data_IF_960865677505
#
_entry.id   IF_960865677505
#
_cell.length_a   1.000
_cell.length_b   1.000
_cell.length_c   1.000
_cell.angle_alpha   90.00
_cell.angle_beta   90.00
_cell.angle_gamma   90.00
#
_symmetry.space_group_name_H-M   'P 1'
#
loop_
_entity.id
_entity.type
_entity.pdbx_description
1 polymer ?
#
# COMPACT_ATOMS: atom_id res chain seq x y z
N UNK A 1 43.45 -50.62 46.81
CA UNK A 1 42.21 -51.50 46.18
C UNK A 1 41.20 -50.92 46.08
N UNK A 2 40.70 -49.39 45.49
CA UNK A 2 39.31 -48.91 45.47
C UNK A 2 38.04 -49.69 44.08
N UNK A 3 37.25 -49.85 44.21
CA UNK A 3 36.40 -50.42 43.93
C UNK A 3 35.34 -49.59 43.31
N UNK A 4 35.27 -48.68 42.12
CA UNK A 4 34.32 -47.69 41.87
C UNK A 4 32.71 -48.57 41.70
N UNK A 5 31.84 -48.41 42.29
CA UNK A 5 30.82 -48.58 42.21
C UNK A 5 29.93 -47.65 41.05
N UNK A 6 29.73 -48.67 40.03
CA UNK A 6 28.63 -47.96 38.62
C UNK A 6 27.24 -47.72 38.75
N UNK A 7 26.50 -46.71 39.03
CA UNK A 7 25.56 -46.53 39.33
C UNK A 7 24.69 -46.49 37.93
N UNK A 8 23.77 -47.90 37.30
CA UNK A 8 23.35 -47.45 35.89
C UNK A 8 22.07 -46.36 36.50
N UNK A 9 21.74 -45.24 36.32
CA UNK A 9 20.36 -44.65 36.32
C UNK A 9 19.42 -44.74 35.18
N UNK A 10 18.81 -45.24 34.95
CA UNK A 10 17.92 -45.62 33.94
C UNK A 10 17.40 -44.18 33.42
N UNK A 11 17.06 -43.69 32.49
CA UNK A 11 16.48 -42.38 32.35
C UNK A 11 15.13 -42.76 31.22
N UNK A 12 14.00 -43.06 32.09
CA UNK A 12 12.76 -42.53 31.75
C UNK A 12 12.70 -41.63 30.85
N UNK A 13 12.20 -41.96 29.76
CA UNK A 13 12.20 -40.32 28.88
C UNK A 13 10.16 -40.69 28.98
N UNK A 14 9.80 -39.43 29.24
CA UNK A 14 8.50 -39.35 29.33
C UNK A 14 8.68 -38.34 28.01
N UNK A 15 8.02 -38.76 27.55
CA UNK A 15 7.38 -37.88 26.16
C UNK A 15 6.02 -37.04 26.72
N UNK A 16 6.39 -35.84 26.98
CA UNK A 16 5.12 -34.60 27.11
C UNK A 16 5.07 -33.79 26.40
N UNK A 17 4.24 -34.10 25.25
CA UNK A 17 3.62 -33.18 24.49
C UNK A 17 3.93 -31.93 24.93
N UNK A 18 4.98 -31.58 24.82
CA UNK A 18 5.28 -29.70 25.07
C UNK A 18 4.71 -29.58 23.59
N UNK A 19 3.08 -28.32 23.83
CA UNK A 19 2.55 -27.65 22.66
C UNK A 19 3.78 -26.39 22.91
N UNK A 20 4.44 -26.90 21.70
CA UNK A 20 5.59 -25.68 21.56
C UNK A 20 4.89 -24.22 21.46
N UNK A 21 4.33 -23.18 21.75
CA UNK A 21 3.93 -22.44 21.56
C UNK A 21 4.26 -21.68 20.18
N UNK A 22 3.20 -21.49 19.15
CA UNK A 22 3.50 -20.68 18.25
C UNK A 22 4.31 -19.53 18.53
N UNK A 23 5.92 -19.20 18.05
CA UNK A 23 6.66 -18.18 17.76
C UNK A 23 6.25 -16.66 17.08
N UNK A 24 4.84 -16.38 18.13
CA UNK A 24 4.69 -15.48 17.18
C UNK A 24 5.83 -14.55 16.99
N UNK A 25 5.97 -14.26 15.42
CA UNK A 25 6.97 -13.63 14.83
C UNK A 25 6.71 -12.18 15.17
N UNK A 26 7.08 -11.66 15.58
CA UNK A 26 6.72 -10.59 16.47
C UNK A 26 7.14 -9.50 15.04
N UNK A 27 6.32 -8.63 14.58
CA UNK A 27 6.50 -7.99 13.69
C UNK A 27 7.57 -6.61 13.83
N UNK A 28 8.63 -6.76 13.22
CA UNK A 28 10.24 -6.36 13.20
C UNK A 28 9.26 -4.74 13.45
N UNK A 29 9.96 -4.20 14.35
CA UNK A 29 9.25 -2.45 14.97
C UNK A 29 9.92 -1.73 13.94
N UNK A 30 9.14 -0.87 13.39
CA UNK A 30 9.76 -0.16 12.22
C UNK A 30 9.51 1.03 13.01
N UNK A 31 10.93 1.59 12.57
CA UNK A 31 11.76 2.68 13.07
C UNK A 31 11.37 4.10 12.04
N UNK A 32 11.29 4.66 12.39
CA UNK A 32 10.58 5.75 11.69
C UNK A 32 10.72 7.34 11.97
N UNK A 33 10.84 8.39 11.32
CA UNK A 33 10.57 9.75 11.73
C UNK A 33 9.59 10.13 11.07
N UNK A 34 8.68 11.06 11.27
CA UNK A 34 7.57 12.31 10.72
C UNK A 34 7.39 13.42 11.62
N UNK A 35 6.90 14.07 11.74
CA UNK A 35 6.11 15.26 11.82
C UNK A 35 7.59 15.31 13.09
N UNK A 36 8.45 15.53 12.88
CA UNK A 36 9.43 16.02 13.66
C UNK A 36 10.44 14.82 14.75
N UNK A 37 8.96 13.59 14.75
CA UNK A 37 9.50 12.98 15.98
C UNK A 37 10.26 11.65 15.70
N UNK A 38 10.88 11.06 16.14
CA UNK A 38 11.67 9.53 16.05
C UNK A 38 10.39 8.78 17.27
N UNK A 39 9.86 7.29 16.00
CA UNK A 39 9.03 6.52 16.90
C UNK A 39 9.59 4.71 16.37
N UNK A 40 8.81 4.09 17.26
CA UNK A 40 8.78 2.63 16.52
C UNK A 40 7.03 2.74 16.33
N UNK A 41 7.03 2.55 15.49
CA UNK A 41 5.92 2.41 15.13
C UNK A 41 5.54 0.90 14.94
N UNK A 42 4.32 1.03 16.13
CA UNK A 42 3.62 -0.67 16.02
C UNK A 42 2.07 -1.07 15.37
N UNK A 43 1.80 0.04 14.75
CA UNK A 43 0.59 0.00 13.76
C UNK A 43 0.95 -0.98 12.46
N UNK A 44 -0.47 -1.20 11.81
CA UNK A 44 -0.13 -1.95 11.15
C UNK A 44 0.70 -1.62 9.61
N UNK A 45 1.51 -1.99 9.27
CA UNK A 45 2.64 -2.07 7.93
C UNK A 45 1.19 -2.33 6.91
N UNK A 46 1.43 -1.47 5.52
CA UNK A 46 0.43 -1.95 4.58
C UNK A 46 1.22 -2.19 3.45
N UNK A 47 0.44 -3.16 2.71
CA UNK A 47 0.93 -3.56 1.58
C UNK A 47 -0.32 -3.14 0.32
N UNK A 48 0.39 -2.99 -1.26
CA UNK A 48 -0.52 -2.98 -2.29
C UNK A 48 -0.32 -3.97 -2.92
N UNK A 49 -1.50 -4.12 -3.38
CA UNK A 49 -1.44 -4.80 -5.08
C UNK A 49 -2.14 -4.13 -6.23
N UNK A 50 -1.73 -4.21 -6.76
CA UNK A 50 -2.45 -3.75 -8.45
C UNK A 50 -2.62 -4.50 -9.47
N UNK A 51 -4.09 -5.00 -9.97
CA UNK A 51 -4.37 -5.71 -11.10
C UNK A 51 -4.45 -7.01 -10.85
N UNK A 52 -4.38 -7.52 -9.45
CA UNK A 52 -4.36 -9.00 -8.38
C UNK A 52 -2.91 -8.99 -8.58
N UNK A 53 -1.87 -8.26 -8.76
CA UNK A 53 -0.28 -8.68 -8.63
C UNK A 53 0.07 -7.90 -7.33
N UNK A 54 0.58 -8.21 -6.08
CA UNK A 54 1.35 -7.71 -5.38
C UNK A 54 2.56 -7.13 -5.39
N UNK A 55 2.77 -5.56 -4.81
CA UNK A 55 3.57 -5.00 -5.39
C UNK A 55 4.94 -5.04 -4.42
N UNK A 56 5.93 -5.01 -4.88
CA UNK A 56 6.87 -5.07 -3.51
C UNK A 56 7.81 -3.95 -3.32
N UNK A 57 8.01 -3.36 -2.22
CA UNK A 57 8.77 -2.23 -1.93
C UNK A 57 9.44 -1.99 -1.07
N UNK A 58 10.23 -1.20 -0.74
CA UNK A 58 11.60 -1.69 0.72
C UNK A 58 11.32 -0.28 1.79
N UNK A 59 9.58 0.06 1.63
CA UNK A 59 9.14 0.83 1.91
C UNK A 59 7.78 0.32 2.28
N UNK A 60 6.99 0.33 3.26
CA UNK A 60 5.68 -0.15 3.76
C UNK A 60 4.84 0.74 3.74
N UNK A 61 3.52 0.57 3.81
CA UNK A 61 2.90 1.92 3.88
C UNK A 61 2.37 1.66 5.62
N UNK A 62 2.02 3.03 5.75
CA UNK A 62 1.63 3.15 7.52
C UNK A 62 0.24 3.58 7.97
N UNK A 63 -0.72 3.96 9.12
CA UNK A 63 -1.66 4.31 9.14
C UNK A 63 -1.04 5.67 10.04
N UNK A 64 -1.50 6.61 9.54
CA UNK A 64 -1.22 7.83 10.29
C UNK A 64 -2.56 8.60 10.88
N UNK A 65 -3.30 8.38 11.66
CA UNK A 65 -4.77 9.01 12.41
C UNK A 65 -5.87 8.03 11.69
N UNK A 66 -5.74 6.56 11.50
CA UNK A 66 -6.42 6.06 11.23
C UNK A 66 -6.65 6.03 9.24
N UNK A 67 -5.70 6.98 8.82
CA UNK A 67 -5.60 7.26 7.33
C UNK A 67 -4.63 6.25 7.05
N UNK A 68 -4.76 5.45 5.65
CA UNK A 68 -3.77 4.45 5.19
C UNK A 68 -3.02 5.32 4.46
N UNK A 69 -1.53 5.83 4.50
CA UNK A 69 -0.40 6.43 3.76
C UNK A 69 0.60 5.26 3.24
N UNK A 70 0.44 5.49 2.09
CA UNK A 70 1.58 4.84 0.91
C UNK A 70 2.52 5.41 0.07
N UNK A 71 3.45 4.69 0.31
CA UNK A 71 4.82 5.28 -0.97
C UNK A 71 4.43 5.45 -2.06
N UNK A 72 3.70 6.87 -2.82
CA UNK A 72 3.53 6.93 -4.09
C UNK A 72 4.16 6.61 -4.98
N UNK A 73 5.66 6.95 -5.00
CA UNK A 73 6.45 6.63 -5.81
C UNK A 73 6.36 5.43 -6.71
N UNK A 74 6.59 4.11 -5.37
CA UNK A 74 7.05 2.90 -5.72
C UNK A 74 5.80 2.32 -5.84
N UNK A 75 4.22 2.47 -5.22
CA UNK A 75 3.25 1.60 -6.11
C UNK A 75 2.44 2.73 -6.95
N UNK A 76 2.11 4.02 -7.40
CA UNK A 76 1.48 4.26 -8.03
C UNK A 76 2.51 4.58 -9.42
N UNK A 77 3.79 5.10 -8.95
CA UNK A 77 4.39 5.28 -10.43
C UNK A 77 5.06 4.01 -10.84
N UNK A 78 5.85 3.54 -9.63
CA UNK A 78 6.80 2.91 -10.72
C UNK A 78 6.53 1.56 -10.70
N UNK A 79 5.77 1.17 -9.86
CA UNK A 79 4.99 -0.38 -10.13
C UNK A 79 3.57 -0.38 -10.18
N UNK A 80 2.83 -0.35 -10.20
CA UNK A 80 1.38 -0.25 -10.39
C UNK A 80 1.03 0.78 -11.48
N UNK A 81 0.20 1.66 -11.21
CA UNK A 81 -0.87 2.19 -12.30
C UNK A 81 0.06 2.73 -13.55
N UNK A 82 1.19 3.13 -13.30
CA UNK A 82 2.32 4.19 -13.84
C UNK A 82 1.69 5.51 -14.24
N UNK A 83 1.29 6.15 -12.95
CA UNK A 83 0.71 7.69 -12.72
C UNK A 83 2.18 8.50 -12.94
N UNK A 84 1.60 9.17 -13.71
CA UNK A 84 2.88 10.31 -14.28
C UNK A 84 2.55 11.27 -13.11
N UNK A 85 4.28 11.65 -12.52
CA UNK A 85 4.47 12.27 -11.94
C UNK A 85 5.33 13.65 -12.26
N UNK A 86 5.22 14.99 -11.63
CA UNK A 86 5.61 16.04 -11.13
C UNK A 86 5.80 16.23 -9.56
N UNK A 87 7.10 16.32 -9.36
CA UNK A 87 7.45 16.61 -7.83
C UNK A 87 8.55 17.74 -7.69
N UNK A 88 8.23 19.14 -7.31
CA UNK A 88 9.09 20.15 -6.59
C UNK A 88 9.99 19.70 -4.85
N UNK A 89 11.13 19.84 -5.59
CA UNK A 89 11.51 19.90 -4.31
C UNK A 89 11.63 20.99 -3.14
N UNK A 90 11.60 22.29 -3.59
CA UNK A 90 11.59 23.33 -3.00
C UNK A 90 10.49 23.61 -2.75
N UNK A 91 9.11 23.60 -3.41
CA UNK A 91 7.90 23.99 -2.90
C UNK A 91 7.44 22.90 -2.54
N UNK A 92 7.16 21.56 -2.27
CA UNK A 92 6.97 20.56 -2.11
C UNK A 92 5.65 19.51 -2.68
N UNK A 93 5.51 20.57 -3.82
CA UNK A 93 4.35 20.58 -4.84
C UNK A 93 4.63 19.15 -5.38
N UNK A 94 3.59 18.33 -5.78
CA UNK A 94 3.63 17.13 -6.49
C UNK A 94 1.99 16.80 -7.21
N UNK A 95 2.21 16.95 -7.94
CA UNK A 95 1.77 16.60 -9.50
C UNK A 95 1.74 15.13 -9.86
N UNK A 96 -0.11 14.83 -9.79
CA UNK A 96 -0.31 13.19 -10.62
C UNK A 96 -1.15 13.24 -11.47
N UNK A 97 -0.74 12.74 -12.57
CA UNK A 97 -1.58 12.46 -13.80
C UNK A 97 -1.98 11.22 -13.84
N UNK A 98 -2.85 10.47 -14.27
CA UNK A 98 -3.86 9.18 -14.81
C UNK A 98 -4.70 9.39 -15.98
N UNK A 99 -4.96 9.04 -16.99
CA UNK A 99 -5.11 9.72 -17.72
C UNK A 99 -5.79 11.04 -18.07
N UNK A 100 -7.15 11.81 -18.03
CA UNK A 100 -7.57 12.86 -17.82
C UNK A 100 -7.62 13.63 -16.64
N UNK A 101 -7.60 12.51 -15.57
CA UNK A 101 -7.71 13.29 -14.03
C UNK A 101 -6.17 13.59 -13.90
N UNK A 102 -5.96 14.77 -13.31
CA UNK A 102 -4.93 15.38 -12.53
C UNK A 102 -5.12 15.94 -11.00
N UNK A 103 -4.40 15.12 -10.02
CA UNK A 103 -4.23 16.29 -8.89
C UNK A 103 -2.89 16.67 -8.37
N UNK A 104 -2.92 17.70 -7.94
CA UNK A 104 -2.35 18.61 -7.53
C UNK A 104 -2.55 18.68 -5.63
N UNK A 105 -1.18 17.99 -5.28
CA UNK A 105 -0.98 18.46 -3.44
C UNK A 105 0.36 18.89 -3.54
N UNK A 106 0.57 19.88 -2.25
CA UNK A 106 1.50 19.69 -1.39
C UNK A 106 2.11 19.02 0.04
N UNK A 107 3.58 18.76 0.04
CA UNK A 107 3.90 18.10 1.36
C UNK A 107 3.36 18.63 2.45
N UNK A 108 2.61 18.37 3.74
CA UNK A 108 2.67 18.94 5.03
C UNK A 108 1.55 20.11 4.76
N UNK A 109 0.73 19.99 3.65
CA UNK A 109 -0.77 20.67 3.50
C UNK A 109 -1.81 19.83 3.46
N UNK A 110 -2.94 19.77 3.49
CA UNK A 110 -4.18 19.22 3.74
C UNK A 110 -4.93 19.41 2.77
N UNK A 111 -5.00 20.52 1.95
CA UNK A 111 -5.58 21.46 0.72
C UNK A 111 -4.76 20.44 -0.82
N UNK A 112 -5.47 19.81 -1.49
CA UNK A 112 -5.14 19.49 -2.66
C UNK A 112 -6.06 19.91 -3.82
N UNK A 113 -6.32 20.20 -5.09
CA UNK A 113 -6.65 19.94 -6.23
C UNK A 113 -6.82 18.96 -6.92
N UNK A 114 -7.98 18.44 -6.98
CA UNK A 114 -8.48 17.39 -8.51
C UNK A 114 -9.31 17.76 -9.62
N UNK A 115 -8.43 17.77 -11.10
CA UNK A 115 -8.92 18.60 -11.71
C UNK A 115 -9.20 19.99 -11.32
N UNK A 116 -8.36 21.12 -11.05
CA UNK A 116 -8.53 22.13 -10.64
C UNK A 116 -9.54 22.05 -9.46
N UNK A 117 -10.36 21.53 -8.66
CA UNK A 117 -11.05 22.15 -7.70
C UNK A 117 -10.70 21.41 -6.94
N UNK A 118 -10.57 22.34 -5.68
CA UNK A 118 -10.11 22.55 -4.28
C UNK A 118 -11.05 21.09 -3.75
N UNK A 119 -9.97 20.68 -2.99
CA UNK A 119 -10.49 19.32 -1.99
C UNK A 119 -9.62 19.30 -0.26
N UNK A 120 -9.43 18.62 0.25
CA UNK A 120 -9.25 18.76 1.75
C UNK A 120 -9.13 17.21 2.26
N UNK A 121 -7.58 16.76 2.21
CA UNK A 121 -7.27 15.32 2.91
C UNK A 121 -7.79 15.41 4.44
N UNK A 122 -7.75 14.35 4.97
CA UNK A 122 -7.84 14.06 6.47
C UNK A 122 -6.36 13.71 7.20
N UNK A 123 -5.62 13.34 6.45
CA UNK A 123 -4.08 13.58 6.72
C UNK A 123 -3.18 14.06 5.35
N UNK A 124 -2.20 15.23 5.90
CA UNK A 124 -1.31 15.78 4.68
C UNK A 124 -0.36 14.92 4.04
N UNK A 125 -0.16 14.68 3.01
CA UNK A 125 0.80 14.13 2.30
C UNK A 125 2.34 14.43 3.12
N UNK A 126 3.05 13.88 3.87
CA UNK A 126 3.92 13.25 4.81
C UNK A 126 5.38 13.13 4.07
N UNK A 127 6.24 13.50 4.62
CA UNK A 127 7.94 13.23 4.68
C UNK A 127 8.03 12.21 5.58
N UNK A 128 8.16 11.01 5.27
CA UNK A 128 8.58 10.09 6.40
C UNK A 128 10.49 9.44 6.26
N UNK A 129 11.26 9.68 7.04
CA UNK A 129 12.08 8.84 7.17
C UNK A 129 12.37 7.46 7.64
N UNK A 130 12.93 6.30 6.83
CA UNK A 130 12.85 5.03 7.28
C UNK A 130 14.59 4.61 7.56
N UNK A 131 14.34 4.27 9.11
CA UNK A 131 15.78 3.99 9.54
C UNK A 131 16.54 2.85 8.90
N UNK A 132 15.91 1.68 8.84
CA UNK A 132 16.49 0.66 7.92
C UNK A 132 17.43 1.10 6.59
N UNK A 133 16.94 1.64 5.92
CA UNK A 133 17.19 1.88 4.80
C UNK A 133 17.98 3.50 4.43
N UNK A 134 17.67 4.47 5.48
CA UNK A 134 18.39 5.74 5.74
C UNK A 134 17.46 6.68 5.05
N UNK A 135 16.84 6.18 4.08
CA UNK A 135 15.69 7.22 3.13
C UNK A 135 14.52 7.70 3.75
N UNK A 136 14.40 9.23 3.20
CA UNK A 136 13.32 9.92 3.52
C UNK A 136 11.85 9.78 2.45
N UNK A 137 10.87 9.41 2.65
CA UNK A 137 10.17 9.17 1.36
C UNK A 137 9.05 10.21 1.41
N UNK A 138 8.11 10.13 0.39
CA UNK A 138 6.78 11.01 0.27
C UNK A 138 5.58 10.08 0.62
N UNK A 139 5.10 9.86 2.23
CA UNK A 139 3.42 9.13 1.82
C UNK A 139 2.76 9.83 1.62
N UNK A 140 1.56 8.73 1.03
CA UNK A 140 0.25 10.04 0.09
C UNK A 140 -0.77 9.09 1.32
N UNK A 141 -2.18 9.99 1.49
CA UNK A 141 -3.14 9.34 1.41
C UNK A 141 -4.15 8.56 0.67
N UNK A 142 -4.16 6.90 0.62
CA UNK A 142 -3.87 6.23 -0.03
C UNK A 142 -5.47 6.23 -0.99
N UNK A 143 -6.80 6.19 -0.10
CA UNK A 143 -7.80 6.25 -0.77
C UNK A 143 -8.06 7.62 -1.60
N UNK A 144 -8.06 8.62 -0.86
CA UNK A 144 -8.51 10.27 -1.60
C UNK A 144 -7.26 10.32 -2.88
N UNK A 145 -6.11 9.90 -2.83
CA UNK A 145 -5.15 9.83 -3.92
C UNK A 145 -5.89 8.93 -5.28
N UNK A 146 -5.73 7.93 -4.72
CA UNK A 146 -6.16 6.56 -5.56
C UNK A 146 -7.25 6.78 -6.30
N UNK A 147 -8.47 7.10 -5.61
CA UNK A 147 -9.94 7.30 -6.04
C UNK A 147 -10.04 8.89 -7.36
N UNK A 148 -9.45 9.77 -6.55
CA UNK A 148 -9.10 11.15 -7.03
C UNK A 148 -8.08 10.99 -8.47
N UNK A 149 -7.42 9.95 -9.05
CA UNK A 149 -6.79 9.29 -10.32
C UNK A 149 -7.84 8.27 -10.84
N UNK A 150 -9.13 8.52 -10.91
CA UNK A 150 -9.79 7.76 -11.15
C UNK A 150 -9.70 5.94 -11.17
N UNK A 151 -8.98 5.87 -10.35
CA UNK A 151 -8.75 4.03 -9.85
C UNK A 151 -9.43 3.42 -8.83
N UNK A 152 -9.88 2.44 -8.29
CA UNK A 152 -10.97 1.66 -8.12
C UNK A 152 -9.57 1.67 -6.31
N UNK A 153 -10.03 1.69 -5.00
CA UNK A 153 -9.96 1.74 -3.96
C UNK A 153 -10.35 0.37 -3.37
N UNK A 154 -9.66 -0.58 -2.49
CA UNK A 154 -10.51 -1.42 -1.62
C UNK A 154 -9.20 -1.48 -0.48
N UNK A 155 -9.19 -1.22 0.36
CA UNK A 155 -8.69 -2.12 1.88
C UNK A 155 -9.02 -3.09 2.16
N UNK A 156 -8.35 -4.05 3.07
CA UNK A 156 -8.45 -5.56 3.85
C UNK A 156 -7.60 -5.28 4.91
N UNK A 157 -8.56 -5.22 6.16
CA UNK A 157 -8.41 -5.02 7.57
C UNK A 157 -7.35 -6.35 8.12
N UNK A 158 -7.80 -7.43 7.48
CA UNK A 158 -7.34 -8.73 7.82
C UNK A 158 -6.21 -9.14 7.35
N UNK A 159 -5.92 -9.12 5.86
CA UNK A 159 -4.26 -8.74 5.25
C UNK A 159 -3.59 -7.65 5.23
N UNK A 160 -4.04 -6.61 6.12
CA UNK A 160 -3.33 -5.36 5.94
C UNK A 160 -3.36 -4.57 4.60
N UNK A 161 -3.37 -5.44 3.30
CA UNK A 161 -3.85 -4.95 2.17
C UNK A 161 -4.26 -3.89 1.45
N UNK A 162 -4.01 -2.93 0.82
CA UNK A 162 -4.42 -2.22 -0.45
C UNK A 162 -4.83 -2.59 -1.86
N UNK A 163 -5.70 -3.03 -2.24
CA UNK A 163 -6.23 -3.35 -3.21
C UNK A 163 -6.59 -1.81 -4.35
N UNK A 164 -5.65 -2.09 -5.43
CA UNK A 164 -6.01 -0.82 -6.68
C UNK A 164 -6.47 -1.72 -7.91
N UNK A 165 -7.14 -1.10 -8.56
CA UNK A 165 -7.84 -1.83 -10.06
C UNK A 165 -7.73 -0.78 -10.81
N UNK A 166 -7.96 -0.64 -12.28
CA UNK A 166 -8.68 0.42 -13.29
C UNK A 166 -10.20 0.00 -13.07
N UNK A 167 -11.06 1.13 -13.27
CA UNK A 167 -12.51 1.10 -13.41
C UNK A 167 -12.43 0.31 -14.73
N UNK A 168 -14.05 -0.75 -14.60
CA UNK A 168 -14.23 -1.67 -15.73
C UNK A 168 -14.83 -0.68 -16.75
N UNK A 169 -14.55 -0.36 -18.10
CA UNK A 169 -15.54 0.53 -18.87
C UNK A 169 -15.70 -0.69 -19.29
N UNK A 170 -17.35 -0.37 -19.18
CA UNK A 170 -18.58 -1.45 -20.02
C UNK A 170 -18.22 -1.23 -21.55
N UNK A 171 -17.59 -2.44 -22.18
CA UNK A 171 -17.63 -2.66 -23.45
C UNK A 171 -18.68 -2.33 -23.87
N UNK A 172 -19.12 -1.15 -24.96
CA UNK A 172 -20.25 -0.46 -25.65
C UNK A 172 -20.71 -1.91 -26.44
N UNK A 173 -21.80 -2.23 -26.48
CA UNK A 173 -22.55 -3.58 -27.03
C UNK A 173 -22.68 -2.92 -28.15
N UNK A 174 -21.60 -3.81 -29.20
CA UNK A 174 -21.93 -3.41 -30.79
C UNK A 174 -23.17 -3.70 -31.17
N UNK A 175 -23.31 -2.35 -31.72
CA UNK A 175 -24.66 -1.97 -31.76
C UNK A 175 -24.48 -2.98 -33.77
N UNK A 176 -25.52 -3.94 -33.67
CA UNK A 176 -25.17 -4.97 -34.77
C UNK A 176 -26.38 -3.55 -35.79
N UNK A 177 -25.81 -3.06 -36.74
CA UNK A 177 -26.30 -2.20 -38.09
C UNK A 177 -26.84 -3.52 -38.44
N UNK A 178 -28.66 -3.98 -37.97
CA UNK A 178 -28.61 -5.10 -38.87
C UNK A 178 -29.48 -4.15 -40.84
N UNK A 179 -28.28 -4.25 -41.90
CA UNK A 179 -28.37 -4.24 -42.75
C UNK A 179 -29.46 -5.03 -43.14
N UNK A 180 -31.07 -4.52 -43.30
CA UNK A 180 -32.30 -4.95 -44.16
C UNK A 180 -31.71 -5.21 -45.69
N UNK A 181 -32.07 -6.45 -46.21
CA UNK A 181 -31.70 -6.45 -47.84
C UNK A 181 -32.89 -5.76 -48.12
N UNK A 182 -32.82 -4.84 -48.89
CA UNK A 182 -34.71 -4.66 -49.63
C UNK A 182 -34.78 -5.31 -50.91
N UNK A 183 -36.02 -5.58 -50.21
CA UNK A 183 -36.64 -6.74 -51.28
C UNK A 183 -36.39 -6.15 -52.77
N UNK A 184 -36.00 -6.69 -53.92
CA UNK A 184 -36.79 -6.10 -55.24
C UNK A 184 -38.04 -6.40 -55.33
N UNK A 185 -38.87 -5.25 -55.86
CA UNK A 185 -40.27 -6.11 -56.32
C UNK A 185 -40.00 -5.99 -57.87
N UNK A 186 -40.67 -7.01 -57.99
CA UNK A 186 -41.36 -6.99 -59.98
C UNK A 186 -42.75 -6.08 -60.14
#
# INVERSE_FOLDING_TARGET
>A
MYYKKILAAALTVSCIGGIVPANSVQAASLKIRYSGKTRYYKGKQLHVSYANKNLSSKYVGIQINKVNMIPYYDYLVKQGPKVKRTYSKSSGKLILKNGDDTLTASVGKRTYYLNGVKKTFSVAPTKVKYYKTKKTIILIPANAIVKGLGLNYKYSSSSKRIYITQPVIPSDSTTQVQTQPSGSVQ
#
